data_IF_592076087385
#
_entry.id   IF_592076087385
#
_cell.length_a   1.000
_cell.length_b   1.000
_cell.length_c   1.000
_cell.angle_alpha   90.00
_cell.angle_beta   90.00
_cell.angle_gamma   90.00
#
_symmetry.space_group_name_H-M   'P 1'
#
loop_
_entity.id
_entity.type
_entity.pdbx_description
1 polymer ?
#
# COMPACT_ATOMS: atom_id res chain seq x y z
N UNK A 1 -29.69 -25.69 4.74
CA UNK A 1 -29.33 -24.03 4.26
C UNK A 1 -28.09 -23.32 4.87
N UNK A 2 -28.50 -24.08 6.31
CA UNK A 2 -26.95 -23.14 6.69
C UNK A 2 -25.52 -23.78 6.54
N UNK A 3 -25.61 -25.12 5.76
CA UNK A 3 -24.27 -25.46 5.11
C UNK A 3 -23.33 -24.17 3.84
N UNK A 4 -24.21 -23.42 3.18
CA UNK A 4 -23.88 -22.27 2.05
C UNK A 4 -22.83 -21.26 2.50
N UNK A 5 -23.83 -20.80 3.64
CA UNK A 5 -23.36 -19.70 3.55
C UNK A 5 -21.97 -19.32 4.98
N UNK A 6 -21.18 -20.18 5.46
CA UNK A 6 -20.11 -20.91 5.98
C UNK A 6 -19.17 -21.09 4.85
N UNK A 7 -19.29 -21.51 3.59
CA UNK A 7 -18.35 -21.78 2.58
C UNK A 7 -18.28 -20.14 1.69
N UNK A 8 -18.65 -19.32 2.15
CA UNK A 8 -18.57 -17.83 1.67
C UNK A 8 -17.87 -17.00 2.22
N UNK A 9 -18.08 -16.76 3.24
CA UNK A 9 -17.73 -15.93 4.18
C UNK A 9 -16.34 -16.17 4.70
N UNK A 10 -16.17 -17.81 4.73
CA UNK A 10 -14.43 -18.53 4.17
C UNK A 10 -13.64 -18.28 3.17
N UNK A 11 -14.18 -18.17 1.78
CA UNK A 11 -13.87 -17.83 0.79
C UNK A 11 -13.69 -16.28 0.96
N UNK A 12 -14.30 -14.97 1.00
CA UNK A 12 -14.01 -13.77 1.31
C UNK A 12 -12.83 -13.81 2.34
N UNK A 13 -12.86 -14.32 3.32
CA UNK A 13 -11.75 -14.08 4.55
C UNK A 13 -11.01 -14.80 4.05
N UNK A 14 -10.86 -16.01 3.07
CA UNK A 14 -9.49 -16.47 2.45
C UNK A 14 -8.67 -15.33 1.58
N UNK A 15 -9.72 -15.45 0.68
CA UNK A 15 -9.03 -13.94 -0.13
C UNK A 15 -8.52 -12.61 0.13
N UNK A 16 -9.37 -11.91 1.01
CA UNK A 16 -8.63 -10.68 2.10
C UNK A 16 -7.20 -10.97 2.89
N UNK A 17 -6.94 -12.43 3.53
CA UNK A 17 -6.12 -13.00 3.94
C UNK A 17 -4.98 -12.97 3.14
N UNK A 18 -4.84 -13.81 1.91
CA UNK A 18 -4.54 -14.15 0.96
C UNK A 18 -3.70 -12.81 0.40
N UNK A 19 -4.63 -11.85 0.13
CA UNK A 19 -3.88 -10.88 -0.84
C UNK A 19 -3.62 -9.94 0.35
N UNK A 20 -3.67 -9.83 1.85
CA UNK A 20 -3.28 -8.98 2.32
C UNK A 20 -1.76 -9.04 3.42
N UNK A 21 -1.84 -10.41 3.56
CA UNK A 21 -0.80 -11.12 4.46
C UNK A 21 0.08 -11.65 3.24
N UNK A 22 1.39 -11.57 2.94
CA UNK A 22 2.17 -12.16 2.49
C UNK A 22 2.11 -13.59 2.45
N UNK A 23 2.66 -14.53 1.53
CA UNK A 23 2.54 -15.94 1.86
C UNK A 23 3.87 -16.16 2.65
N UNK A 24 4.27 -17.28 3.47
CA UNK A 24 5.28 -17.70 3.78
C UNK A 24 6.25 -17.42 3.30
N UNK A 25 6.35 -18.07 1.85
CA UNK A 25 7.52 -18.32 1.09
C UNK A 25 7.77 -17.15 0.11
N UNK A 26 7.22 -16.00 0.38
CA UNK A 26 7.17 -14.88 -0.09
C UNK A 26 8.24 -14.01 0.98
N UNK A 27 8.16 -14.15 2.08
CA UNK A 27 8.87 -13.15 2.95
C UNK A 27 10.58 -13.42 2.79
N UNK A 28 10.89 -14.47 2.16
CA UNK A 28 12.15 -14.78 1.82
C UNK A 28 12.71 -13.80 0.64
N UNK A 29 12.18 -13.68 -0.74
CA UNK A 29 12.70 -12.97 -1.34
C UNK A 29 12.42 -11.08 -0.88
N UNK A 30 11.13 -11.14 -0.21
CA UNK A 30 11.01 -9.42 0.74
C UNK A 30 12.27 -9.15 1.46
N UNK A 31 13.01 -10.38 2.05
CA UNK A 31 14.53 -9.91 3.15
C UNK A 31 15.30 -9.69 2.21
N UNK A 32 15.56 -10.92 1.47
CA UNK A 32 16.82 -10.12 0.30
C UNK A 32 16.51 -9.05 -0.10
N UNK A 33 15.69 -8.84 -0.89
CA UNK A 33 15.18 -7.52 -1.76
C UNK A 33 15.37 -6.07 -0.94
N UNK A 34 15.34 -6.02 0.65
CA UNK A 34 14.83 -5.36 1.89
C UNK A 34 16.86 -5.58 2.03
N UNK A 35 17.36 -6.05 2.30
CA UNK A 35 18.71 -6.01 2.60
C UNK A 35 19.50 -5.25 1.19
N UNK A 36 19.15 -5.80 0.08
CA UNK A 36 19.58 -5.06 -1.28
C UNK A 36 19.42 -3.56 -0.69
N UNK A 37 17.49 -2.91 -0.93
CA UNK A 37 17.13 -1.51 -0.70
C UNK A 37 18.20 -1.03 -0.01
N UNK A 38 18.13 -1.49 1.23
CA UNK A 38 19.06 -0.92 2.28
C UNK A 38 20.14 -0.29 2.25
N UNK A 39 20.94 -1.84 1.48
CA UNK A 39 22.56 -1.74 1.45
C UNK A 39 22.43 -0.78 -0.08
N UNK A 40 21.94 -0.77 -0.95
CA UNK A 40 22.25 0.69 -1.86
C UNK A 40 21.76 1.77 -1.13
N UNK A 41 20.52 1.98 -0.56
CA UNK A 41 20.11 3.13 0.09
C UNK A 41 21.35 3.74 0.71
N UNK A 42 21.98 2.96 1.64
CA UNK A 42 23.16 2.91 2.30
C UNK A 42 24.43 3.27 1.69
N UNK A 43 24.86 3.06 0.48
CA UNK A 43 26.24 2.49 0.20
C UNK A 43 27.11 3.72 0.60
N UNK A 44 26.92 4.89 0.48
CA UNK A 44 27.83 5.99 0.64
C UNK A 44 28.19 6.02 2.09
N UNK A 45 27.40 6.09 2.63
CA UNK A 45 27.56 6.06 4.40
C UNK A 45 28.30 4.97 4.92
N UNK A 46 28.34 3.80 4.04
CA UNK A 46 28.50 2.57 4.66
C UNK A 46 29.98 2.63 4.08
N UNK A 47 30.78 3.31 2.52
CA UNK A 47 31.76 3.31 2.15
C UNK A 47 32.42 4.60 3.18
N UNK A 48 31.70 5.58 3.89
CA UNK A 48 32.69 6.83 4.50
C UNK A 48 32.81 5.89 6.21
N UNK A 49 31.62 5.04 6.74
CA UNK A 49 32.19 4.35 7.69
C UNK A 49 33.60 2.99 7.76
N UNK A 50 33.41 2.78 6.77
CA UNK A 50 34.98 1.97 5.96
C UNK A 50 36.08 2.67 6.15
N UNK A 51 35.99 3.81 5.58
CA UNK A 51 37.61 4.67 5.42
C UNK A 51 37.24 5.78 6.31
N UNK A 52 37.13 6.10 6.52
CA UNK A 52 37.06 7.44 7.84
C UNK A 52 37.17 6.48 9.44
N UNK A 53 36.21 5.39 9.64
CA UNK A 53 36.26 4.89 10.96
C UNK A 53 35.30 6.38 11.72
N UNK A 54 34.64 7.03 11.88
CA UNK A 54 34.01 8.21 12.06
C UNK A 54 33.34 7.45 12.95
N UNK A 55 32.64 8.23 14.48
CA UNK A 55 31.21 7.73 15.18
C UNK A 55 30.38 8.43 14.48
N UNK A 56 29.75 7.78 14.38
CA UNK A 56 28.21 8.63 13.90
C UNK A 56 27.40 8.80 15.05
N UNK A 57 26.77 10.17 15.57
CA UNK A 57 26.18 10.13 16.40
C UNK A 57 25.05 9.22 16.75
N UNK A 58 24.91 8.92 17.80
CA UNK A 58 23.57 7.99 18.63
C UNK A 58 22.34 8.60 18.27
N UNK A 59 21.88 8.38 16.98
CA UNK A 59 20.31 8.92 16.94
C UNK A 59 19.21 7.82 17.21
N UNK A 60 18.19 8.05 17.92
CA UNK A 60 17.16 7.19 18.49
C UNK A 60 15.95 7.16 17.43
N UNK A 61 15.34 6.28 17.46
CA UNK A 61 14.19 6.19 16.51
C UNK A 61 13.44 6.67 16.28
N UNK A 62 12.94 7.75 17.06
CA UNK A 62 12.24 8.89 17.15
C UNK A 62 12.61 10.25 16.81
N UNK A 63 13.67 10.62 16.93
CA UNK A 63 14.63 11.65 16.49
C UNK A 63 14.94 11.06 14.85
N UNK A 64 15.13 9.87 14.27
CA UNK A 64 15.53 9.83 13.00
C UNK A 64 13.82 9.94 12.05
N UNK A 65 12.85 10.13 12.76
CA UNK A 65 11.44 10.49 12.02
C UNK A 65 11.24 11.53 12.32
N UNK A 66 11.40 12.18 13.24
CA UNK A 66 11.43 13.81 13.80
C UNK A 66 12.28 14.56 12.69
N UNK A 67 13.52 14.06 12.58
CA UNK A 67 14.36 14.71 11.40
C UNK A 67 13.46 14.55 9.64
N UNK A 68 13.15 13.47 9.48
CA UNK A 68 12.55 13.68 8.36
C UNK A 68 10.93 14.38 8.40
N UNK A 69 10.48 14.41 9.44
CA UNK A 69 9.33 15.26 9.32
C UNK A 69 9.29 16.76 9.36
N UNK A 70 10.13 17.19 10.17
CA UNK A 70 11.20 18.25 9.91
C UNK A 70 11.77 18.77 8.59
N UNK A 71 12.36 17.87 8.12
CA UNK A 71 12.45 18.20 6.41
C UNK A 71 10.77 18.63 5.33
N UNK A 72 10.11 17.40 6.06
CA UNK A 72 8.37 18.02 5.29
C UNK A 72 7.78 19.43 5.92
N UNK A 73 7.85 19.91 7.12
CA UNK A 73 8.17 20.96 7.73
C UNK A 73 8.43 21.98 7.09
N UNK A 74 9.66 21.91 6.49
CA UNK A 74 10.65 22.58 5.79
C UNK A 74 10.12 22.79 4.59
N UNK A 75 9.69 21.74 3.32
CA UNK A 75 9.03 21.98 2.70
C UNK A 75 7.97 22.39 2.33
N UNK A 76 7.45 22.08 3.50
CA UNK A 76 5.33 23.37 3.40
C UNK A 76 5.65 24.60 4.17
N UNK A 77 7.10 24.93 4.29
CA UNK A 77 7.34 26.52 4.72
C UNK A 77 7.66 27.08 3.52
N UNK A 78 7.86 26.15 2.59
CA UNK A 78 8.17 26.98 0.57
C UNK A 78 7.18 27.39 0.24
N UNK A 79 6.45 28.78 -0.05
CA UNK A 79 4.95 29.37 -0.28
C UNK A 79 4.45 28.47 -1.73
N UNK A 80 5.22 28.06 -2.43
CA UNK A 80 4.71 27.24 -3.99
C UNK A 80 4.49 26.03 -3.71
N UNK A 81 5.88 25.18 -3.28
CA UNK A 81 5.70 24.14 -3.31
C UNK A 81 5.33 23.27 -1.87
N UNK A 82 4.97 23.54 -1.15
CA UNK A 82 4.07 23.42 0.52
C UNK A 82 2.50 23.74 0.02
N UNK A 83 2.25 24.23 -1.09
CA UNK A 83 1.18 24.01 -1.48
C UNK A 83 0.56 23.06 -2.40
N UNK A 84 1.35 22.80 -3.20
CA UNK A 84 1.14 22.27 -4.03
C UNK A 84 2.12 20.06 -3.17
N UNK A 85 2.72 20.20 -2.47
CA UNK A 85 2.91 18.80 -0.93
C UNK A 85 1.24 18.75 -0.97
N UNK A 86 0.71 19.51 -0.15
CA UNK A 86 -0.59 19.81 0.63
C UNK A 86 -1.51 19.40 -0.55
N UNK A 87 -1.88 19.90 -1.84
CA UNK A 87 -2.60 19.35 -2.13
C UNK A 87 -2.68 17.97 -2.88
N UNK A 88 -0.88 17.65 -2.99
CA UNK A 88 -1.27 16.18 -3.20
C UNK A 88 -1.29 15.23 -2.34
N UNK A 89 -1.08 15.92 -1.45
CA UNK A 89 -1.56 15.33 0.03
C UNK A 89 -2.76 15.14 0.58
N UNK A 90 -3.96 15.92 0.40
CA UNK A 90 -5.09 15.60 0.40
C UNK A 90 -5.80 14.97 -0.49
N UNK A 91 -5.09 15.15 -2.18
CA UNK A 91 -5.52 14.03 -3.17
C UNK A 91 -5.81 12.75 -2.32
N UNK A 92 -4.04 12.55 -1.78
CA UNK A 92 -4.28 11.49 -1.42
C UNK A 92 -4.95 10.47 -0.76
N UNK A 93 -5.09 11.38 0.26
CA UNK A 93 -6.39 10.82 1.22
C UNK A 93 -7.58 11.02 0.77
N UNK A 94 -8.15 11.93 -0.35
CA UNK A 94 -9.71 11.93 -0.78
C UNK A 94 -9.76 10.47 -1.91
N UNK A 95 -8.19 9.76 -2.32
CA UNK A 95 -8.34 8.73 -2.92
C UNK A 95 -8.37 7.21 -2.08
N UNK A 96 -7.96 7.60 -1.02
CA UNK A 96 -7.93 5.83 -0.04
C UNK A 96 -9.33 6.24 0.71
N UNK A 97 -9.69 7.93 0.79
CA UNK A 97 -11.57 7.30 0.97
C UNK A 97 -12.01 6.83 0.04
N UNK A 98 -12.13 7.78 -1.23
CA UNK A 98 -13.43 7.47 -2.22
C UNK A 98 -12.70 5.94 -2.38
N UNK A 99 -12.04 5.10 -2.18
CA UNK A 99 -11.62 3.22 -2.73
C UNK A 99 -12.02 2.98 -1.50
N UNK A 100 -12.09 3.49 -0.27
CA UNK A 100 -12.78 2.83 0.98
C UNK A 100 -14.61 2.36 0.73
N UNK A 101 -15.15 4.00 0.31
CA UNK A 101 -16.33 4.16 -0.14
C UNK A 101 -16.69 2.87 -1.25
N UNK A 102 -15.94 3.15 -2.53
CA UNK A 102 -16.24 2.48 -3.29
C UNK A 102 -15.95 1.06 -3.00
N UNK A 103 -15.25 0.26 -2.25
CA UNK A 103 -15.45 -1.43 -1.78
C UNK A 103 -16.81 -1.63 -1.14
N UNK A 104 -16.94 -0.64 -0.37
CA UNK A 104 -18.40 -0.87 0.77
C UNK A 104 -19.20 -0.83 -0.22
N UNK A 105 -19.55 0.03 -1.03
CA UNK A 105 -20.33 0.27 -1.44
C UNK A 105 -20.65 -1.45 -3.08
N UNK A 106 -19.73 -1.77 -2.94
CA UNK A 106 -19.34 -2.84 -4.26
C UNK A 106 -19.76 -3.96 -3.05
N UNK A 107 -19.82 -4.62 -1.97
CA UNK A 107 -19.61 -5.20 -1.25
C UNK A 107 -20.73 -5.41 -0.54
N UNK A 108 -21.94 -3.89 -0.36
CA UNK A 108 -23.42 -4.01 -0.05
C UNK A 108 -24.33 -4.31 -1.54
N UNK A 109 -24.08 -4.12 -2.45
CA UNK A 109 -24.26 -4.18 -3.73
C UNK A 109 -24.62 -5.73 -3.85
N UNK A 110 -23.16 -6.29 -3.80
CA UNK A 110 -22.93 -7.91 -3.88
C UNK A 110 -24.00 -8.62 -2.91
N UNK A 111 -24.13 -7.97 -1.45
CA UNK A 111 -24.78 -8.51 -0.32
C UNK A 111 -26.30 -8.51 -0.63
N UNK A 112 -26.84 -7.42 -1.40
CA UNK A 112 -28.14 -7.11 -1.83
C UNK A 112 -28.69 -7.79 -2.86
N UNK A 113 -28.13 -7.51 -3.74
CA UNK A 113 -28.41 -8.75 -5.00
C UNK A 113 -28.22 -10.79 -4.57
N UNK A 114 -27.50 -10.83 -4.00
CA UNK A 114 -27.53 -12.21 -3.40
C UNK A 114 -28.51 -12.41 -2.23
N UNK A 115 -29.24 -11.40 -1.16
CA UNK A 115 -30.55 -11.63 -0.51
C UNK A 115 -31.79 -11.73 -1.94
N UNK A 116 -31.66 -10.46 -2.36
CA UNK A 116 -32.59 -10.53 -3.42
C UNK A 116 -33.27 -12.01 -4.22
N UNK A 117 -31.54 -12.31 -4.51
CA UNK A 117 -31.60 -13.57 -5.72
C UNK A 117 -31.96 -14.58 -4.86
N UNK A 118 -31.56 -15.13 -3.76
CA UNK A 118 -31.78 -16.12 -2.52
C UNK A 118 -33.15 -15.95 -2.19
N UNK A 119 -33.76 -15.31 -2.55
CA UNK A 119 -35.51 -14.60 -2.17
C UNK A 119 -35.92 -14.97 -3.36
N UNK A 120 -35.53 -14.28 -4.37
CA UNK A 120 -36.41 -14.70 -5.52
C UNK A 120 -35.84 -16.29 -6.83
N UNK A 121 -35.24 -17.04 -6.18
CA UNK A 121 -35.27 -18.55 -6.78
C UNK A 121 -36.15 -19.11 -6.76
N UNK A 122 -37.38 -18.50 -6.29
CA UNK A 122 -38.51 -19.24 -6.31
C UNK A 122 -39.49 -18.82 -7.84
N UNK A 123 -38.95 -17.64 -8.97
CA UNK A 123 -40.20 -17.51 -9.84
C UNK A 123 -39.08 -17.90 -10.90
N UNK A 124 -38.73 -18.70 -11.91
CA UNK A 124 -38.34 -18.40 -13.15
C UNK A 124 -38.41 -18.07 -14.76
N UNK A 125 -39.04 -17.02 -14.07
CA UNK A 125 -39.68 -16.16 -15.11
C UNK A 125 -39.28 -14.55 -15.33
N UNK A 126 -38.25 -13.61 -15.00
CA UNK A 126 -38.04 -12.47 -15.11
C UNK A 126 -37.06 -11.86 -15.58
N UNK A 127 -36.30 -12.79 -16.14
CA UNK A 127 -34.77 -12.27 -16.31
C UNK A 127 -34.16 -12.09 -18.15
N UNK A 128 -35.29 -11.43 -18.63
CA UNK A 128 -35.18 -10.77 -19.81
C UNK A 128 -35.77 -9.47 -19.63
N UNK A 129 -35.08 -8.40 -20.30
CA UNK A 129 -35.57 -7.10 -20.93
C UNK A 129 -36.00 -6.10 -20.23
N UNK A 130 -35.34 -5.51 -19.26
CA UNK A 130 -35.08 -4.49 -18.52
C UNK A 130 -33.54 -3.93 -18.95
N UNK A 131 -33.44 -3.02 -19.73
CA UNK A 131 -32.30 -2.14 -20.07
C UNK A 131 -30.94 -2.30 -19.25
N UNK A 132 -30.54 -2.68 -19.55
CA UNK A 132 -28.51 -2.98 -19.36
C UNK A 132 -27.88 -2.04 -19.36
N UNK A 133 -28.25 -0.43 -19.81
CA UNK A 133 -27.90 0.74 -20.35
C UNK A 133 -27.28 1.59 -19.31
N UNK A 134 -28.61 1.79 -18.61
CA UNK A 134 -28.54 2.80 -17.22
C UNK A 134 -27.45 2.51 -16.08
N UNK A 135 -27.31 1.20 -15.88
CA UNK A 135 -26.02 1.32 -15.16
C UNK A 135 -24.63 0.56 -15.71
N UNK A 136 -24.51 0.81 -17.26
CA UNK A 136 -23.42 0.44 -17.76
C UNK A 136 -22.56 1.52 -17.73
N UNK A 137 -22.94 3.11 -17.67
CA UNK A 137 -21.93 4.18 -17.72
C UNK A 137 -21.43 4.85 -16.43
N UNK A 138 -22.58 4.34 -15.29
CA UNK A 138 -22.15 4.46 -14.27
C UNK A 138 -21.10 3.61 -13.20
N UNK A 139 -21.59 2.26 -13.88
CA UNK A 139 -19.77 1.32 -13.77
C UNK A 139 -18.61 1.77 -14.68
N UNK A 140 -19.10 1.91 -15.78
CA UNK A 140 -17.89 2.52 -16.15
C UNK A 140 -17.05 3.91 -16.12
N UNK A 141 -17.81 4.62 -15.28
CA UNK A 141 -17.17 6.08 -14.80
C UNK A 141 -16.97 5.49 -13.55
N UNK A 142 -17.05 4.62 -12.88
CA UNK A 142 -16.47 4.63 -11.56
C UNK A 142 -15.32 3.65 -11.59
N UNK A 143 -15.17 2.52 -12.31
CA UNK A 143 -13.92 2.44 -13.27
C UNK A 143 -13.39 2.60 -13.25
N UNK A 144 -13.51 4.12 -13.67
CA UNK A 144 -12.30 4.80 -14.61
C UNK A 144 -11.81 5.70 -13.28
N UNK A 145 -12.66 6.20 -12.68
CA UNK A 145 -12.15 7.30 -11.34
C UNK A 145 -11.53 6.26 -10.57
N UNK A 146 -12.01 5.18 -10.08
CA UNK A 146 -10.93 3.79 -9.14
C UNK A 146 -9.95 3.92 -9.83
N UNK A 147 -9.42 3.35 -11.22
CA UNK A 147 -8.21 3.61 -11.75
C UNK A 147 -7.33 4.52 -11.47
N UNK A 148 -7.56 5.78 -11.81
CA UNK A 148 -6.77 7.14 -11.99
C UNK A 148 -6.61 7.24 -10.44
N UNK A 149 -7.95 6.89 -9.68
CA UNK A 149 -7.75 7.31 -8.11
C UNK A 149 -6.24 6.59 -7.52
N UNK A 150 -6.36 4.79 -8.08
CA UNK A 150 -4.98 3.90 -7.44
C UNK A 150 -3.97 4.87 -8.10
N UNK A 151 -3.85 4.72 -9.44
CA UNK A 151 -2.35 5.40 -10.49
C UNK A 151 -2.31 5.96 -9.11
N UNK A 152 -3.16 7.39 -8.81
CA UNK A 152 -2.33 8.38 -7.92
C UNK A 152 -2.22 8.36 -6.47
N UNK A 153 -2.76 7.31 -6.12
CA UNK A 153 -2.15 6.41 -4.95
C UNK A 153 -1.08 6.21 -4.88
N UNK A 154 -0.79 5.38 -5.71
CA UNK A 154 0.52 4.52 -6.02
C UNK A 154 2.03 5.65 -5.98
N UNK A 155 1.27 6.59 -6.99
CA UNK A 155 2.49 7.45 -7.30
C UNK A 155 2.51 8.05 -5.70
N UNK A 156 1.68 8.54 -5.21
CA UNK A 156 1.98 9.44 -4.09
C UNK A 156 2.73 8.67 -2.63
N UNK A 157 2.37 7.27 -3.21
CA UNK A 157 2.88 6.17 -2.21
C UNK A 157 4.69 6.29 -2.83
N UNK A 158 4.69 5.96 -3.78
CA UNK A 158 6.11 6.30 -4.40
C UNK A 158 7.22 7.05 -3.85
N UNK A 159 6.84 8.09 -4.05
CA UNK A 159 7.21 9.68 -3.63
C UNK A 159 7.40 9.36 -2.60
N UNK A 160 6.18 8.98 -1.49
CA UNK A 160 6.72 9.29 0.58
C UNK A 160 7.55 8.00 0.49
N UNK A 161 7.66 6.72 -0.29
CA UNK A 161 8.50 5.73 0.27
C UNK A 161 9.71 5.96 -0.20
N UNK A 162 9.89 6.74 -1.29
CA UNK A 162 11.72 7.22 -1.83
C UNK A 162 12.30 8.22 -1.30
N UNK A 163 11.01 9.60 -0.63
CA UNK A 163 11.54 10.53 -0.26
C UNK A 163 11.71 10.73 1.08
N UNK A 164 11.05 9.29 2.36
CA UNK A 164 10.98 9.62 3.50
C UNK A 164 11.15 8.14 4.04
N UNK A 165 10.56 7.06 3.76
CA UNK A 165 10.64 5.90 3.95
C UNK A 165 11.88 4.83 4.09
N UNK A 166 12.19 4.78 2.72
CA UNK A 166 13.67 4.27 2.41
C UNK A 166 14.73 4.93 2.77
N UNK A 167 14.68 6.48 3.00
CA UNK A 167 15.67 7.07 3.83
C UNK A 167 15.70 7.11 5.19
N UNK A 168 14.54 6.96 6.29
CA UNK A 168 14.43 6.33 7.60
C UNK A 168 15.38 5.19 7.73
N UNK A 169 14.63 4.12 6.90
CA UNK A 169 15.31 2.80 7.00
C UNK A 169 16.63 2.79 7.06
N UNK A 170 17.14 3.34 6.21
CA UNK A 170 18.24 3.44 5.42
C UNK A 170 19.44 3.99 6.96
N UNK A 171 18.63 4.81 7.54
CA UNK A 171 19.52 5.26 8.83
C UNK A 171 19.29 4.73 9.55
N UNK A 172 18.45 4.25 10.35
CA UNK A 172 18.06 3.06 11.07
C UNK A 172 19.54 1.73 11.16
N UNK A 173 19.20 1.29 9.83
CA UNK A 173 19.94 0.25 9.58
C UNK A 173 21.85 1.02 9.87
N UNK A 174 22.20 2.04 9.03
CA UNK A 174 23.38 2.71 9.30
C UNK A 174 23.54 2.82 11.07
N UNK A 175 22.86 2.85 11.26
CA UNK A 175 23.03 3.04 13.36
C UNK A 175 23.43 2.24 13.53
N UNK A 176 22.06 1.10 13.40
CA UNK A 176 22.49 -0.22 13.75
C UNK A 176 23.49 -1.46 13.45
N UNK A 177 24.31 -1.23 12.26
CA UNK A 177 25.24 -1.42 11.81
C UNK A 177 27.01 -1.13 12.79
N UNK A 178 26.86 0.26 13.28
CA UNK A 178 27.67 1.07 13.70
C UNK A 178 28.11 0.42 15.53
N UNK A 179 27.05 0.03 16.14
CA UNK A 179 26.82 -0.25 17.58
C UNK A 179 26.61 -1.44 17.68
N UNK A 180 27.11 -2.97 16.72
CA UNK A 180 26.53 -4.42 16.93
C UNK A 180 26.48 -4.83 18.52
N UNK A 181 27.73 -3.77 19.24
CA UNK A 181 27.58 -4.12 20.85
C UNK A 181 26.45 -3.95 21.93
N UNK A 182 25.71 -3.10 20.96
CA UNK A 182 24.54 -2.76 22.11
C UNK A 182 23.45 -3.17 21.47
N UNK A 183 22.78 -3.90 22.63
CA UNK A 183 21.18 -4.30 21.93
C UNK A 183 20.37 -3.69 21.28
N UNK A 184 20.41 -2.30 22.18
CA UNK A 184 19.78 -1.43 21.25
C UNK A 184 19.93 -1.06 19.67
N UNK A 185 21.07 -1.29 19.14
CA UNK A 185 21.59 -1.50 17.89
C UNK A 185 20.62 -2.87 16.83
N UNK A 186 20.55 -3.66 17.80
CA UNK A 186 20.05 -4.75 17.44
C UNK A 186 18.53 -4.67 16.83
N UNK A 187 17.74 -4.18 17.94
CA UNK A 187 16.61 -3.53 17.54
C UNK A 187 16.36 -2.62 16.51
N UNK A 188 17.23 -1.43 16.37
CA UNK A 188 17.10 -0.63 15.14
C UNK A 188 17.48 -1.38 13.75
N UNK A 189 17.95 -2.18 13.59
CA UNK A 189 18.68 -3.32 12.38
C UNK A 189 17.15 -4.17 12.32
N UNK A 190 16.69 -4.89 13.14
CA UNK A 190 15.15 -5.72 13.08
C UNK A 190 13.99 -4.44 12.30
N UNK A 191 13.96 -3.25 13.32
CA UNK A 191 13.06 -2.28 12.90
C UNK A 191 13.78 -1.74 11.48
N UNK A 192 14.53 -1.79 10.99
CA UNK A 192 14.60 -1.01 9.82
C UNK A 192 14.65 -2.62 8.40
N UNK A 193 14.96 -3.48 9.02
CA UNK A 193 14.51 -4.58 8.12
C UNK A 193 13.05 -4.54 7.47
N UNK A 194 12.77 -5.14 8.45
CA UNK A 194 11.00 -4.85 8.93
C UNK A 194 10.03 -4.28 8.15
N UNK A 195 10.44 -2.88 8.70
CA UNK A 195 10.09 -1.63 7.93
C UNK A 195 9.59 -1.54 6.61
N UNK A 196 11.53 -1.66 6.08
CA UNK A 196 11.79 -2.12 4.47
C UNK A 196 10.89 -2.89 3.81
N UNK A 197 10.98 -4.43 4.62
CA UNK A 197 9.96 -5.66 4.36
C UNK A 197 8.45 -5.13 4.16
N UNK A 198 7.70 -4.33 4.92
CA UNK A 198 6.45 -3.27 4.95
C UNK A 198 6.44 -2.88 3.87
N UNK A 199 7.29 -1.92 3.87
CA UNK A 199 7.38 -0.56 2.72
C UNK A 199 7.41 -1.55 1.02
N UNK A 200 8.15 -2.16 1.10
CA UNK A 200 7.98 -3.26 0.03
C UNK A 200 7.01 -3.90 -0.34
N UNK A 201 5.82 -5.00 0.48
CA UNK A 201 4.64 -5.46 0.22
C UNK A 201 3.91 -3.83 0.16
N UNK A 202 3.86 -3.28 1.11
CA UNK A 202 2.75 -2.43 0.01
C UNK A 202 3.00 -1.97 -1.07
N UNK A 203 3.81 -1.56 -1.40
CA UNK A 203 4.13 -1.30 -2.77
C UNK A 203 3.62 -2.52 -3.98
N UNK A 204 3.87 -3.90 -3.26
CA UNK A 204 3.74 -4.73 -4.26
C UNK A 204 2.34 -4.69 -3.88
N UNK A 205 1.18 -4.50 -3.03
CA UNK A 205 0.14 -4.48 -3.00
C UNK A 205 -0.57 -3.15 -3.98
N UNK A 206 -0.17 -2.57 -3.94
CA UNK A 206 -0.69 -1.20 -4.84
C UNK A 206 -0.08 -2.01 -6.68
N UNK A 207 0.69 -2.46 -6.82
CA UNK A 207 0.77 -3.07 -8.06
C UNK A 207 0.09 -4.49 -8.55
N UNK A 208 -0.43 -4.95 -7.54
CA UNK A 208 -0.96 -6.39 -7.36
C UNK A 208 -2.45 -5.39 -7.88
N UNK A 209 -2.86 -4.83 -7.10
CA UNK A 209 -3.95 -3.94 -7.10
C UNK A 209 -4.24 -3.45 -8.71
N UNK A 210 -3.15 -2.38 -9.08
CA UNK A 210 -3.13 -1.75 -10.42
C UNK A 210 -3.36 -2.85 -11.56
N UNK A 211 -2.33 -3.96 -11.31
CA UNK A 211 -2.49 -5.21 -12.24
C UNK A 211 -3.61 -5.76 -12.97
N UNK A 212 -4.79 -6.03 -11.13
CA UNK A 212 -6.01 -6.34 -11.66
C UNK A 212 -6.88 -5.49 -12.21
N UNK A 213 -6.85 -4.48 -11.57
CA UNK A 213 -7.66 -3.67 -12.36
C UNK A 213 -7.26 -3.21 -13.76
N UNK A 214 -6.39 -3.06 -13.99
CA UNK A 214 -6.20 -3.04 -15.58
C UNK A 214 -6.46 -4.20 -16.06
N UNK A 215 -6.37 -5.30 -15.91
CA UNK A 215 -6.93 -6.61 -16.29
C UNK A 215 -8.59 -6.79 -16.53
N UNK A 216 -9.22 -6.08 -15.68
CA UNK A 216 -10.43 -6.11 -15.27
C UNK A 216 -11.32 -4.86 -16.47
N UNK A 217 -10.65 -3.95 -16.63
CA UNK A 217 -10.83 -2.81 -17.58
C UNK A 217 -10.58 -3.27 -19.30
N UNK A 218 -9.49 -3.86 -19.21
CA UNK A 218 -9.14 -4.22 -20.46
C UNK A 218 -9.84 -5.51 -20.99
N UNK A 219 -10.08 -6.41 -20.19
CA UNK A 219 -11.08 -7.75 -20.56
C UNK A 219 -13.22 -7.23 -20.90
N UNK A 220 -13.23 -5.96 -20.14
CA UNK A 220 -14.83 -5.53 -20.48
C UNK A 220 -14.55 -4.85 -21.52
N UNK A 221 -13.45 -4.60 -21.77
CA UNK A 221 -13.68 -3.25 -23.49
C UNK A 221 -13.51 -3.57 -24.47
N UNK A 222 -12.79 -5.13 -24.57
CA UNK A 222 -11.93 -5.79 -25.77
C UNK A 222 -12.47 -6.93 -25.71
#
# INVERSE_FOLDING_TARGET
>A
MEHQDYSRTSKIKLFITQFLLPSPIELIPYFFASLLVLGVASNRTLLVILADGSPVTPLSVGEVFGQRLEYISSLLAIPILGRVVLFIFWLGIGSVVYMGIWVFQNMAIEVYDDVVTAKLKKSPAQQKDEGDTEGWWGTTLSHTLFFCSSILLFLFYTLFALNILIPAWSTLFQLGLQSLSEVGSIFKLIIAIFGTIVTLHIFILFYKLFMRLKNFIFNNYY
#
